data_IF_306281844741
#
_entry.id   IF_306281844741
#
_cell.length_a   1.000
_cell.length_b   1.000
_cell.length_c   1.000
_cell.angle_alpha   90.00
_cell.angle_beta   90.00
_cell.angle_gamma   90.00
#
_symmetry.space_group_name_H-M   'P 1'
#
loop_
_entity.id
_entity.type
_entity.pdbx_description
1 polymer ?
#
# COMPACT_ATOMS: atom_id res chain seq x y z
N UNK A 1 28.89 4.70 17.36
CA UNK A 1 28.67 5.86 15.78
C UNK A 1 28.06 4.31 14.45
N UNK A 2 27.83 3.27 15.07
CA UNK A 2 27.20 2.08 13.95
C UNK A 2 25.77 2.69 14.05
N UNK A 3 25.02 2.59 14.88
CA UNK A 3 23.69 2.71 15.15
C UNK A 3 22.89 3.68 14.87
N UNK A 4 23.95 5.02 14.38
CA UNK A 4 22.87 6.24 13.77
C UNK A 4 23.52 6.23 11.90
N UNK A 5 23.85 5.51 11.42
CA UNK A 5 23.83 5.43 10.18
C UNK A 5 22.65 4.02 9.83
N UNK A 6 22.67 3.46 10.98
CA UNK A 6 21.62 2.14 10.04
C UNK A 6 19.97 2.58 10.57
N UNK A 7 20.13 3.54 10.95
CA UNK A 7 18.88 4.49 11.71
C UNK A 7 18.36 5.62 10.29
N UNK A 8 19.49 6.20 10.06
CA UNK A 8 19.58 7.16 8.87
C UNK A 8 19.16 6.21 7.65
N UNK A 9 19.80 5.30 7.25
CA UNK A 9 19.61 4.27 6.02
C UNK A 9 18.39 3.38 6.28
N UNK A 10 17.62 3.17 7.25
CA UNK A 10 16.20 2.63 7.50
C UNK A 10 15.14 3.92 7.00
N UNK A 11 15.69 5.57 7.77
CA UNK A 11 14.50 6.19 7.41
C UNK A 11 15.05 6.87 5.88
N UNK A 12 15.88 6.90 5.37
CA UNK A 12 16.13 7.22 3.85
C UNK A 12 15.22 6.12 3.09
N UNK A 13 15.56 4.44 3.30
CA UNK A 13 15.13 3.79 2.41
C UNK A 13 13.41 3.53 2.50
N UNK A 14 13.05 4.14 3.90
CA UNK A 14 11.55 4.70 3.99
C UNK A 14 11.25 5.62 3.30
N UNK A 15 11.68 6.58 3.07
CA UNK A 15 11.57 8.19 2.29
C UNK A 15 11.24 7.51 0.94
N UNK A 16 12.58 6.97 0.32
CA UNK A 16 12.93 6.77 -0.84
C UNK A 16 11.46 5.40 -1.28
N UNK A 17 10.94 4.34 -0.32
CA UNK A 17 9.47 3.57 -0.54
C UNK A 17 8.40 4.40 -0.91
N UNK A 18 8.35 5.26 -0.01
CA UNK A 18 7.30 6.05 -0.04
C UNK A 18 6.75 6.93 -1.53
N UNK A 19 8.04 7.45 -1.88
CA UNK A 19 7.69 8.00 -2.93
C UNK A 19 8.32 7.31 -4.59
N UNK A 20 8.34 5.88 -4.11
CA UNK A 20 8.30 5.05 -5.64
C UNK A 20 7.25 4.24 -5.45
N UNK A 21 5.98 4.34 -4.85
CA UNK A 21 4.54 3.66 -5.02
C UNK A 21 3.99 4.93 -5.63
N UNK A 22 3.78 4.58 -7.08
CA UNK A 22 2.50 4.85 -7.61
C UNK A 22 1.36 4.72 -7.06
N UNK A 23 0.72 5.37 -5.97
CA UNK A 23 -0.34 5.26 -5.07
C UNK A 23 -1.44 5.96 -6.47
N UNK A 24 -2.11 4.29 -6.42
CA UNK A 24 -3.73 5.36 -7.38
C UNK A 24 -4.59 5.60 -6.07
N UNK A 25 -5.41 6.79 -6.08
CA UNK A 25 -6.46 7.57 -5.79
C UNK A 25 -7.78 7.42 -6.35
N UNK A 26 -8.39 6.73 -5.06
CA UNK A 26 -9.83 6.51 -5.27
C UNK A 26 -10.50 7.37 -4.38
N UNK A 27 -11.52 8.40 -4.45
CA UNK A 27 -12.45 8.53 -3.70
C UNK A 27 -13.50 7.27 -2.66
N UNK A 28 -14.02 7.30 -1.64
CA UNK A 28 -14.96 6.66 -0.99
C UNK A 28 -16.14 6.57 -2.32
N UNK A 29 -16.92 7.67 -2.75
CA UNK A 29 -17.62 7.47 -3.62
C UNK A 29 -17.32 6.43 -4.73
N UNK A 30 -16.33 6.92 -5.51
CA UNK A 30 -15.53 6.23 -6.38
C UNK A 30 -15.63 4.65 -6.56
N UNK A 31 -15.33 4.28 -4.77
CA UNK A 31 -14.90 3.05 -4.78
C UNK A 31 -16.44 2.23 -3.93
N UNK A 32 -17.67 2.95 -3.94
CA UNK A 32 -18.94 2.32 -3.56
C UNK A 32 -19.67 2.42 -5.39
N UNK A 33 -19.64 3.17 -5.98
CA UNK A 33 -19.95 2.80 -7.37
C UNK A 33 -19.54 2.14 -8.20
N UNK A 34 -17.96 2.01 -7.55
CA UNK A 34 -17.08 0.98 -8.81
C UNK A 34 -16.52 0.12 -7.96
N UNK A 35 -16.77 -0.44 -6.88
CA UNK A 35 -15.68 -1.81 -6.46
C UNK A 35 -14.41 -2.27 -7.52
N UNK A 36 -14.96 -2.74 -8.52
CA UNK A 36 -14.25 -2.93 -9.62
C UNK A 36 -12.51 -2.60 -9.80
N UNK A 37 -12.93 -1.21 -9.90
CA UNK A 37 -11.89 0.08 -10.16
C UNK A 37 -10.50 -0.63 -9.05
N UNK A 38 -11.03 -0.60 -7.37
CA UNK A 38 -10.06 -0.94 -6.27
C UNK A 38 -9.68 -2.64 -6.58
N UNK A 39 -10.59 -3.53 -7.24
CA UNK A 39 -10.30 -4.89 -7.21
C UNK A 39 -8.98 -5.16 -8.15
N UNK A 40 -9.26 -4.40 -9.17
CA UNK A 40 -8.05 -4.59 -10.36
C UNK A 40 -6.99 -3.73 -10.28
N UNK A 41 -7.01 -2.61 -9.74
CA UNK A 41 -6.21 -2.40 -9.41
C UNK A 41 -4.95 -3.20 -8.13
N UNK A 42 -5.53 -3.50 -7.06
CA UNK A 42 -5.02 -4.14 -5.89
C UNK A 42 -4.75 -5.57 -6.46
N UNK A 43 -5.14 -6.31 -7.93
CA UNK A 43 -4.64 -7.53 -8.35
C UNK A 43 -3.50 -7.03 -9.67
N UNK A 44 -3.61 -6.03 -9.73
CA UNK A 44 -2.18 -5.18 -10.90
C UNK A 44 -1.23 -5.39 -9.58
N UNK A 45 -1.29 -5.52 -8.47
CA UNK A 45 0.04 -5.19 -7.82
C UNK A 45 -0.03 -3.63 -7.22
N UNK A 46 -0.59 -3.12 -7.42
CA UNK A 46 -0.79 -1.91 -7.38
C UNK A 46 -1.49 -1.04 -5.81
N UNK A 47 -0.92 0.00 -4.96
CA UNK A 47 -1.37 0.43 -3.67
C UNK A 47 -2.12 1.63 -4.87
N UNK A 48 -3.51 1.58 -3.71
CA UNK A 48 -4.82 2.28 -3.63
C UNK A 48 -5.17 3.00 -2.45
N UNK A 49 -5.08 4.34 -2.32
CA UNK A 49 -5.32 5.23 -1.20
C UNK A 49 -6.60 5.67 -1.47
N UNK A 50 -7.66 5.44 -0.49
CA UNK A 50 -9.02 5.71 -0.75
C UNK A 50 -9.30 7.03 -0.23
N UNK A 51 -9.59 8.06 -0.41
CA UNK A 51 -9.77 9.52 0.09
C UNK A 51 -11.57 9.45 0.24
N UNK A 52 -11.76 10.79 1.01
CA UNK A 52 -13.24 11.34 0.95
C UNK A 52 -12.93 12.46 1.96
N UNK A 53 -14.00 13.29 0.78
CA UNK A 53 -13.69 14.91 0.93
C UNK A 53 -12.53 15.56 0.84
N UNK A 54 -11.21 15.13 0.57
CA UNK A 54 -10.33 15.33 0.39
C UNK A 54 -9.30 15.10 1.98
N UNK A 55 -9.93 14.02 2.52
CA UNK A 55 -8.91 13.17 3.94
C UNK A 55 -8.68 11.91 3.19
N UNK A 56 -7.84 11.12 3.46
CA UNK A 56 -7.45 9.71 3.78
C UNK A 56 -8.16 9.15 4.52
N UNK A 57 -8.80 8.32 4.15
CA UNK A 57 -9.58 7.11 4.24
C UNK A 57 -8.73 5.94 5.18
N UNK A 58 -8.09 5.73 4.26
CA UNK A 58 -6.65 4.51 4.85
C UNK A 58 -6.57 4.16 3.13
N UNK A 59 -5.27 3.16 3.24
CA UNK A 59 -4.44 2.34 1.63
C UNK A 59 -4.74 1.05 2.08
N UNK A 60 -5.01 0.78 0.82
CA UNK A 60 -5.78 -0.62 0.14
C UNK A 60 -4.64 -1.11 -0.33
N UNK A 61 -3.72 -2.51 0.25
CA UNK A 61 -2.67 -3.05 -0.54
C UNK A 61 -3.09 -3.92 -1.02
N UNK A 62 -2.50 -4.83 -1.88
CA UNK A 62 -2.80 -6.06 -2.52
C UNK A 62 -2.31 -6.93 -1.45
N UNK A 63 -3.53 -7.83 -1.61
CA UNK A 63 -3.05 -9.43 -0.31
C UNK A 63 -1.81 -9.68 -0.81
N UNK A 64 -1.04 -9.68 -0.43
CA UNK A 64 0.18 -10.46 0.13
C UNK A 64 -0.17 -12.08 -0.22
N UNK A 65 -0.28 -12.64 -1.49
CA UNK A 65 -0.14 -14.47 -1.25
C UNK A 65 0.82 -15.08 -0.39
N UNK A 66 0.53 -14.67 0.78
CA UNK A 66 1.17 -16.05 1.71
C UNK A 66 0.45 -16.67 1.44
N UNK A 67 1.48 -17.88 0.49
CA UNK A 67 1.65 -18.60 0.25
C UNK A 67 1.56 -19.37 1.68
N UNK A 68 0.82 -20.53 2.23
CA UNK A 68 0.58 -20.82 3.64
C UNK A 68 1.71 -22.44 3.13
N UNK A 69 3.06 -21.75 3.26
CA UNK A 69 3.89 -23.10 2.87
C UNK A 69 4.40 -23.55 4.56
N UNK A 70 3.44 -23.32 5.71
CA UNK A 70 3.25 -23.53 6.37
C UNK A 70 2.31 -24.95 6.43
N UNK A 71 3.26 -26.01 6.41
CA UNK A 71 2.68 -27.57 5.92
C UNK A 71 2.50 -28.12 8.10
N UNK A 72 1.01 -27.46 8.57
CA UNK A 72 0.97 -27.77 9.85
C UNK A 72 1.29 -29.28 10.08
N UNK A 73 2.25 -30.03 10.95
CA UNK A 73 2.18 -31.25 11.24
C UNK A 73 1.70 -31.25 12.11
#
# INVERSE_FOLDING_TARGET
>A
MKNYIEIILAHALYLVFDSFFFIMQITSTQLQTNQKVLIDALKRGELVEITDHGQTLGIAQPAKKVKNSAKQL
#
